data_IF_842051812665
#
_entry.id   IF_842051812665
#
_cell.length_a   1.000
_cell.length_b   1.000
_cell.length_c   1.000
_cell.angle_alpha   90.00
_cell.angle_beta   90.00
_cell.angle_gamma   90.00
#
_symmetry.space_group_name_H-M   'P 1'
#
loop_
_entity.id
_entity.type
_entity.pdbx_description
1 polymer ?
#
# COMPACT_ATOMS: atom_id res chain seq x y z
N UNK A 1 -1.14 -19.72 29.45
CA UNK A 1 -0.88 -18.48 28.86
C UNK A 1 -1.25 -17.94 26.93
N UNK A 2 -2.77 -17.20 27.01
CA UNK A 2 -3.24 -16.82 26.24
C UNK A 2 -2.76 -15.97 25.27
N UNK A 3 -2.41 -16.98 24.14
CA UNK A 3 -2.26 -16.00 23.21
C UNK A 3 -2.97 -15.50 22.59
N UNK A 4 -3.46 -14.13 22.71
CA UNK A 4 -4.70 -13.44 22.12
C UNK A 4 -4.08 -12.87 20.69
N UNK A 5 -3.97 -13.96 19.90
CA UNK A 5 -4.11 -13.63 18.02
C UNK A 5 -4.85 -12.76 18.11
N UNK A 6 -4.80 -11.61 17.44
CA UNK A 6 -5.05 -10.09 17.30
C UNK A 6 -5.64 -11.16 15.36
N UNK A 7 -6.62 -11.14 15.50
CA UNK A 7 -7.30 -11.77 13.98
C UNK A 7 -7.52 -10.12 13.31
N UNK A 8 -6.76 -9.71 12.86
CA UNK A 8 -7.00 -8.90 11.78
C UNK A 8 -8.25 -9.24 10.98
N UNK A 9 -9.07 -7.95 11.19
CA UNK A 9 -10.47 -8.71 10.15
C UNK A 9 -10.09 -7.84 8.53
N UNK A 10 -10.38 -9.13 7.77
CA UNK A 10 -10.05 -9.16 6.53
C UNK A 10 -11.16 -8.10 5.49
N UNK A 11 -10.72 -7.08 5.78
CA UNK A 11 -11.40 -5.67 4.75
C UNK A 11 -11.31 -5.92 3.71
N UNK A 12 -11.58 -6.98 3.12
CA UNK A 12 -11.43 -7.04 1.34
C UNK A 12 -12.45 -6.13 0.85
N UNK A 13 -11.92 -4.94 0.46
CA UNK A 13 -12.47 -3.94 -0.90
C UNK A 13 -11.09 -3.71 -1.70
N UNK A 14 -10.14 -4.22 -1.70
CA UNK A 14 -9.19 -3.73 -3.50
C UNK A 14 -10.71 -3.42 -4.17
N UNK A 15 -11.15 -2.34 -4.52
CA UNK A 15 -11.86 -2.11 -5.86
C UNK A 15 -11.11 -2.91 -7.00
N UNK A 16 -11.19 -4.02 -7.54
CA UNK A 16 -10.80 -4.54 -8.75
C UNK A 16 -11.47 -4.10 -9.92
N UNK A 17 -10.76 -2.69 -10.28
CA UNK A 17 -11.50 -2.09 -11.46
C UNK A 17 -10.64 -2.93 -12.88
N UNK A 18 -11.51 -3.92 -13.44
CA UNK A 18 -10.69 -4.53 -14.15
C UNK A 18 -10.66 -3.48 -15.34
N UNK A 19 -11.10 -2.14 -15.65
CA UNK A 19 -11.15 -0.95 -16.70
C UNK A 19 -10.43 -0.09 -16.09
N UNK A 20 -9.38 -0.04 -15.44
CA UNK A 20 -8.66 1.07 -15.03
C UNK A 20 -7.83 1.13 -15.93
N UNK A 21 -7.65 2.50 -16.46
CA UNK A 21 -6.74 3.33 -17.51
C UNK A 21 -5.11 3.39 -16.83
N UNK A 22 -4.16 2.77 -17.03
CA UNK A 22 -2.87 2.56 -16.55
C UNK A 22 -1.90 4.27 -16.06
N UNK A 23 -2.91 5.64 -16.78
CA UNK A 23 -2.87 6.87 -16.04
C UNK A 23 -3.51 6.75 -14.90
N UNK A 24 -4.70 6.33 -14.20
CA UNK A 24 -5.43 6.70 -13.26
C UNK A 24 -4.67 5.70 -12.29
N UNK A 25 -3.64 4.03 -13.02
CA UNK A 25 -3.41 4.02 -11.84
C UNK A 25 -1.82 4.02 -11.68
N UNK A 26 -1.39 5.10 -12.40
CA UNK A 26 0.05 5.70 -11.24
C UNK A 26 -0.38 6.80 -10.62
N UNK A 27 -1.74 7.62 -11.00
CA UNK A 27 -2.45 8.72 -10.31
C UNK A 27 -2.31 8.46 -8.71
N UNK A 28 -3.43 6.91 -8.77
CA UNK A 28 -3.50 6.34 -7.51
C UNK A 28 -2.54 5.50 -6.78
N UNK A 29 -1.19 5.47 -7.54
CA UNK A 29 0.01 5.18 -6.41
C UNK A 29 0.70 6.33 -6.03
N UNK A 30 1.09 6.98 -6.92
CA UNK A 30 1.52 8.45 -6.31
C UNK A 30 0.69 9.27 -5.22
N UNK A 31 -0.29 8.87 -5.08
CA UNK A 31 -1.76 9.44 -4.01
C UNK A 31 -1.48 8.70 -3.00
N UNK A 32 -1.03 7.21 -3.31
CA UNK A 32 -1.07 6.53 -1.72
C UNK A 32 0.66 6.92 -1.16
N UNK A 33 1.54 6.51 -2.32
CA UNK A 33 2.75 7.08 -1.89
C UNK A 33 2.98 7.97 -1.07
N UNK A 34 2.18 9.49 -1.72
CA UNK A 34 1.78 10.47 -0.83
C UNK A 34 1.61 10.35 0.75
N UNK A 35 0.57 9.38 0.77
CA UNK A 35 -0.30 9.28 2.20
C UNK A 35 0.94 8.61 3.29
N UNK A 36 1.42 7.71 2.45
CA UNK A 36 2.69 7.14 3.13
C UNK A 36 3.76 7.66 3.77
N UNK A 37 4.49 8.61 2.91
CA UNK A 37 5.33 9.29 3.01
C UNK A 37 5.05 10.26 4.33
N UNK A 38 3.80 10.73 5.01
CA UNK A 38 3.52 11.40 5.84
C UNK A 38 3.68 10.26 7.23
N UNK A 39 3.43 9.03 7.11
CA UNK A 39 4.08 8.13 8.53
C UNK A 39 5.17 8.06 8.14
N UNK A 40 6.14 7.49 6.75
CA UNK A 40 7.54 7.90 7.55
C UNK A 40 8.23 8.87 7.65
N UNK A 41 7.71 10.23 7.40
CA UNK A 41 7.96 11.53 8.07
C UNK A 41 8.09 11.29 9.29
N UNK A 42 6.60 10.92 10.09
CA UNK A 42 6.22 11.02 11.61
C UNK A 42 7.21 10.44 12.08
N UNK A 43 7.39 9.12 12.04
CA UNK A 43 7.73 7.34 12.40
C UNK A 43 9.40 7.48 12.28
N UNK A 44 9.98 8.42 11.13
CA UNK A 44 11.31 8.47 10.92
C UNK A 44 12.29 7.13 10.46
N UNK A 45 11.15 5.86 9.77
CA UNK A 45 10.87 4.77 8.90
C UNK A 45 10.96 4.50 8.13
N UNK A 46 11.63 4.25 7.03
CA UNK A 46 10.76 4.09 5.46
C UNK A 46 10.32 2.69 5.24
N UNK A 47 9.21 2.67 4.55
CA UNK A 47 8.25 1.54 4.37
C UNK A 47 8.36 0.22 4.40
N UNK A 48 9.60 -0.14 3.79
CA UNK A 48 9.84 -1.39 4.00
C UNK A 48 10.39 -1.76 5.51
N UNK A 49 10.82 -0.94 6.01
CA UNK A 49 12.05 -1.10 7.28
C UNK A 49 10.42 -1.20 8.71
N UNK A 50 9.66 0.09 8.34
CA UNK A 50 8.31 0.01 9.16
C UNK A 50 7.58 -1.41 9.17
N UNK A 51 7.03 -2.34 7.25
CA UNK A 51 6.41 -2.88 7.16
C UNK A 51 7.63 -4.58 8.45
N UNK A 52 8.70 -4.63 7.82
CA UNK A 52 9.10 -5.74 8.61
C UNK A 52 9.23 -5.52 10.07
N UNK A 53 9.27 -4.63 10.75
CA UNK A 53 9.48 -4.04 12.46
C UNK A 53 7.64 -4.87 12.69
N UNK A 54 6.56 -4.03 12.01
CA UNK A 54 5.39 -4.53 12.52
C UNK A 54 5.09 -6.10 12.26
N UNK A 55 5.38 -6.82 10.98
CA UNK A 55 5.22 -8.00 10.62
C UNK A 55 6.29 -9.14 11.74
N UNK A 56 7.08 -9.08 12.22
CA UNK A 56 7.64 -9.14 12.91
C UNK A 56 7.21 -9.63 14.40
N UNK A 57 6.62 -8.40 15.09
CA UNK A 57 5.99 -8.18 15.92
C UNK A 57 7.14 -7.05 17.36
N UNK A 58 8.15 -6.62 16.39
CA UNK A 58 9.54 -5.49 16.68
C UNK A 58 8.57 -4.55 17.89
N UNK A 59 7.02 -4.35 17.23
CA UNK A 59 6.10 -2.85 17.43
C UNK A 59 5.29 -3.10 19.00
N UNK A 60 5.33 -4.69 19.34
CA UNK A 60 4.39 -4.95 20.31
C UNK A 60 4.03 -4.29 21.63
N UNK A 61 5.45 -3.48 21.49
CA UNK A 61 5.43 -2.67 23.05
C UNK A 61 4.47 -1.00 22.77
N UNK A 62 4.09 -1.04 21.61
CA UNK A 62 3.28 0.27 21.23
C UNK A 62 1.35 -0.12 21.14
N UNK A 63 1.14 -1.53 21.19
CA UNK A 63 0.22 -2.02 21.14
C UNK A 63 -0.59 -1.97 22.21
N UNK A 64 -0.03 -1.14 23.57
CA UNK A 64 -0.94 -0.72 24.43
C UNK A 64 -1.11 0.85 24.72
N UNK A 65 -0.36 1.78 23.60
CA UNK A 65 -1.04 2.80 23.14
C UNK A 65 -2.13 2.70 21.80
N UNK A 66 -3.33 3.05 22.25
CA UNK A 66 -4.42 3.19 20.96
C UNK A 66 -4.17 3.84 20.14
N UNK A 67 -3.61 5.02 20.58
CA UNK A 67 -3.18 6.07 18.95
C UNK A 67 -2.60 5.45 17.96
N UNK A 68 -1.51 5.24 18.48
CA UNK A 68 -0.29 4.62 17.74
C UNK A 68 -0.75 3.16 17.15
N UNK A 69 -1.87 2.48 17.49
CA UNK A 69 -2.49 1.10 17.43
C UNK A 69 -3.33 1.65 15.88
N UNK A 70 -3.82 2.63 15.74
CA UNK A 70 -4.84 2.92 14.76
C UNK A 70 -3.59 3.43 14.02
N UNK A 71 -3.14 4.04 13.84
CA UNK A 71 -2.14 4.92 13.18
C UNK A 71 -1.34 3.76 12.12
N UNK A 72 -0.79 2.39 12.62
CA UNK A 72 -0.20 1.86 12.44
C UNK A 72 -1.12 0.56 11.09
N UNK A 73 -2.60 0.49 11.80
CA UNK A 73 -3.65 -0.05 10.97
C UNK A 73 -3.78 0.63 9.72
N UNK A 74 -3.71 2.42 9.94
CA UNK A 74 -3.85 3.18 8.78
C UNK A 74 -2.45 3.30 7.92
N UNK A 75 -1.32 2.92 7.95
CA UNK A 75 -0.18 2.68 7.34
C UNK A 75 -0.29 1.22 6.69
N UNK A 76 -0.63 0.51 7.52
CA UNK A 76 -0.62 -1.07 6.72
C UNK A 76 -1.72 -1.29 5.49
N UNK A 77 -3.15 -0.81 5.40
CA UNK A 77 -4.28 -0.55 4.83
C UNK A 77 -3.76 -0.05 3.73
N UNK A 78 -3.16 0.99 3.77
CA UNK A 78 -1.97 1.94 3.03
C UNK A 78 -0.95 1.05 2.13
N UNK A 79 -0.13 0.42 2.86
CA UNK A 79 1.02 -0.02 2.27
C UNK A 79 0.30 -1.24 1.59
N UNK A 80 -0.47 -2.16 2.13
CA UNK A 80 -1.15 -3.28 0.83
C UNK A 80 -1.81 -2.87 -0.12
N UNK A 81 -2.77 -1.70 0.03
CA UNK A 81 -3.39 -1.31 -1.29
C UNK A 81 -2.54 -0.73 -1.94
N UNK A 82 -0.88 -0.02 -1.93
CA UNK A 82 -0.13 0.55 -2.73
C UNK A 82 0.46 -1.06 -3.01
N UNK A 83 0.50 -2.07 -2.95
CA UNK A 83 1.20 -3.26 -3.26
C UNK A 83 0.22 -3.90 -4.05
N UNK A 84 -0.89 -4.18 -4.32
CA UNK A 84 -2.10 -4.04 -5.16
C UNK A 84 -2.30 -3.52 -6.28
N UNK A 85 -1.91 -2.25 -6.37
CA UNK A 85 -1.86 -1.06 -6.89
C UNK A 85 -0.88 -1.57 -8.30
N UNK A 86 0.26 -1.72 -7.74
CA UNK A 86 1.60 -2.28 -8.07
C UNK A 86 1.77 -3.72 -8.92
N UNK A 87 0.87 -4.01 -8.24
CA UNK A 87 0.84 -6.04 -8.56
C UNK A 87 -0.09 -5.15 -10.13
N UNK A 88 -0.90 -4.34 -9.98
CA UNK A 88 -1.83 -4.20 -10.92
C UNK A 88 -1.53 -3.62 -12.07
N UNK A 89 -0.47 -2.52 -11.96
CA UNK A 89 0.80 -1.67 -13.00
C UNK A 89 1.44 -2.87 -13.76
N UNK A 90 2.27 -3.82 -12.72
CA UNK A 90 3.07 -4.34 -13.44
C UNK A 90 2.42 -5.80 -14.60
N UNK A 91 1.14 -5.62 -13.94
CA UNK A 91 0.20 -7.03 -14.81
C UNK A 91 -0.42 -6.04 -16.03
N UNK A 92 -0.54 -4.46 -16.20
CA UNK A 92 -1.23 -4.16 -17.00
C UNK A 92 0.42 -3.56 -18.37
N UNK A 93 1.39 -3.21 -17.70
CA UNK A 93 2.62 -2.86 -18.30
C UNK A 93 3.30 -3.49 -19.17
N UNK A 94 3.29 -4.97 -18.32
CA UNK A 94 3.73 -6.52 -19.56
C UNK A 94 3.04 -6.86 -20.47
N UNK A 95 1.70 -6.02 -20.82
CA UNK A 95 0.70 -6.50 -21.62
C UNK A 95 1.70 -6.16 -22.78
N UNK A 96 2.15 -5.01 -22.86
CA UNK A 96 2.40 -4.41 -24.43
C UNK A 96 3.62 -3.55 -24.29
N UNK A 97 5.00 -3.45 -25.08
CA UNK A 97 5.88 -2.74 -25.03
C UNK A 97 5.81 -1.23 -24.32
N UNK A 98 6.63 -0.72 -23.52
CA UNK A 98 6.22 0.36 -22.88
C UNK A 98 6.09 1.98 -24.07
N UNK A 99 6.91 1.61 -25.03
CA UNK A 99 6.85 2.62 -26.33
C UNK A 99 5.72 2.58 -26.85
N UNK A 100 4.75 1.42 -27.18
CA UNK A 100 3.28 1.69 -27.68
C UNK A 100 2.86 2.03 -26.52
N UNK A 101 2.73 1.44 -24.79
CA UNK A 101 1.94 2.70 -24.50
C UNK A 101 1.87 3.82 -24.17
N UNK A 102 3.17 4.18 -24.28
CA UNK A 102 3.15 6.04 -24.23
C UNK A 102 2.53 6.83 -25.78
N UNK A 103 2.98 5.57 -27.04
CA UNK A 103 2.16 6.57 -27.69
C UNK A 103 0.55 6.07 -27.72
N UNK A 104 -0.28 5.24 -27.21
CA UNK A 104 -1.57 5.48 -27.58
C UNK A 104 -2.16 6.50 -26.21
N UNK A 105 -1.21 6.44 -25.20
CA UNK A 105 -2.04 8.20 -24.28
C UNK A 105 -1.15 9.49 -24.63
N UNK A 106 0.04 9.44 -25.78
CA UNK A 106 0.05 10.63 -26.13
C UNK A 106 -0.96 11.05 -28.00
N UNK A 107 -1.18 9.75 -27.89
CA UNK A 107 -2.42 10.08 -29.53
C UNK A 107 -4.39 10.12 -28.63
N UNK A 108 -4.36 10.00 -27.43
CA UNK A 108 -5.20 10.71 -26.73
C UNK A 108 -5.03 11.90 -26.40
#
# INVERSE_FOLDING_TARGET
MYVTSIRYPENNRGRRNPDMKLIQLIEDIARIETELMRFEKKFGVRSPEFYRAITSGELEEFDTLDDYRMEFIEWLSLHKTLMSLDQSYRQLITRQPVAIQMKSVLAA
#
